data_IF_951354741221
#
_entry.id   IF_951354741221
#
_cell.length_a   1.000
_cell.length_b   1.000
_cell.length_c   1.000
_cell.angle_alpha   90.00
_cell.angle_beta   90.00
_cell.angle_gamma   90.00
#
_symmetry.space_group_name_H-M   'P 1'
#
loop_
_entity.id
_entity.type
_entity.pdbx_description
1 polymer ?
#
# COMPACT_ATOMS: atom_id res chain seq x y z
N UNK A 1 -2.54 23.09 -13.51
CA UNK A 1 -1.85 22.05 -12.44
C UNK A 1 -3.07 21.07 -11.71
N UNK A 2 -3.17 20.13 -12.16
CA UNK A 2 -4.26 19.19 -11.53
C UNK A 2 -4.49 18.80 -10.27
N UNK A 3 -5.23 18.92 -9.33
CA UNK A 3 -5.08 18.90 -8.27
C UNK A 3 -5.18 17.17 -7.67
N UNK A 4 -4.37 16.38 -6.84
CA UNK A 4 -4.80 14.77 -6.46
C UNK A 4 -6.09 14.79 -5.91
N UNK A 5 -6.70 13.98 -6.36
CA UNK A 5 -8.32 13.95 -5.54
C UNK A 5 -8.12 12.94 -4.71
N UNK A 6 -8.28 13.46 -3.24
CA UNK A 6 -8.42 12.36 -2.61
C UNK A 6 -9.55 11.90 -1.99
N UNK A 7 -10.28 12.40 -2.31
CA UNK A 7 -11.78 12.13 -2.31
C UNK A 7 -12.00 10.40 -2.99
N UNK A 8 -11.65 10.72 -4.18
CA UNK A 8 -11.68 9.76 -5.24
C UNK A 8 -10.26 8.11 -5.41
N UNK A 9 -9.52 8.86 -4.65
CA UNK A 9 -8.67 7.94 -4.27
C UNK A 9 -8.87 7.36 -3.29
N UNK A 10 -9.69 7.57 -2.34
CA UNK A 10 -10.42 6.97 -1.05
C UNK A 10 -10.78 6.12 -1.34
N UNK A 11 -12.36 6.22 -1.99
CA UNK A 11 -13.37 5.83 -2.90
C UNK A 11 -12.40 3.96 -3.45
N UNK A 12 -11.65 4.26 -3.87
CA UNK A 12 -10.71 3.16 -4.78
C UNK A 12 -10.28 2.53 -3.87
N UNK A 13 -9.11 3.36 -3.00
CA UNK A 13 -8.70 2.39 -1.89
C UNK A 13 -9.94 1.20 -1.04
N UNK A 14 -10.93 1.70 -0.59
CA UNK A 14 -12.29 1.17 0.04
C UNK A 14 -12.77 0.13 -1.08
N UNK A 15 -13.17 0.52 -2.07
CA UNK A 15 -13.52 -0.26 -3.33
C UNK A 15 -12.29 -1.60 -3.05
N UNK A 16 -11.47 -1.54 -3.46
CA UNK A 16 -9.91 -2.72 -3.53
C UNK A 16 -9.54 -3.48 -1.58
N UNK A 17 -10.06 -2.75 -0.67
CA UNK A 17 -9.70 -2.46 0.35
C UNK A 17 -10.51 -2.74 1.52
N UNK A 18 -11.88 -3.43 1.52
CA UNK A 18 -13.36 -3.03 2.30
C UNK A 18 -12.74 -3.15 3.88
N UNK A 19 -11.57 -3.97 4.21
CA UNK A 19 -11.54 -4.28 5.95
C UNK A 19 -10.29 -3.11 6.40
N UNK A 20 -9.45 -2.61 5.46
CA UNK A 20 -8.42 -1.36 5.98
C UNK A 20 -8.80 -0.81 6.89
N UNK A 21 -7.57 -1.10 8.07
CA UNK A 21 -7.98 -0.07 9.50
C UNK A 21 -7.88 1.32 8.68
N UNK A 22 -8.49 1.67 9.72
CA UNK A 22 -9.61 3.45 9.43
C UNK A 22 -7.85 4.43 9.77
N UNK A 23 -7.11 3.86 10.49
CA UNK A 23 -5.42 4.91 10.76
C UNK A 23 -5.03 4.55 9.91
N UNK A 24 -4.61 3.40 9.25
CA UNK A 24 -3.99 2.75 7.87
C UNK A 24 -4.60 3.44 6.74
N UNK A 25 -5.43 3.80 6.61
CA UNK A 25 -6.26 4.45 5.40
C UNK A 25 -5.88 5.60 5.06
N UNK A 26 -6.13 6.49 6.23
CA UNK A 26 -5.78 7.85 6.65
C UNK A 26 -4.56 8.10 6.57
N UNK A 27 -3.51 7.32 6.83
CA UNK A 27 -2.13 7.54 6.74
C UNK A 27 -1.70 7.61 5.46
N UNK A 28 -2.44 6.57 5.15
CA UNK A 28 -2.11 6.20 3.42
C UNK A 28 -2.38 7.77 2.56
N UNK A 29 -3.89 7.93 2.55
CA UNK A 29 -4.09 9.00 1.90
C UNK A 29 -3.76 10.12 1.94
N UNK A 30 -3.32 11.09 3.54
CA UNK A 30 -2.45 12.08 3.70
C UNK A 30 -1.05 11.76 3.15
N UNK A 31 -0.26 10.53 3.05
CA UNK A 31 0.94 10.73 2.31
C UNK A 31 0.69 10.54 0.85
N UNK A 32 -0.09 10.13 0.08
CA UNK A 32 -0.06 10.16 -1.58
C UNK A 32 -1.17 11.90 -1.49
N UNK A 33 -1.75 12.55 -1.08
CA UNK A 33 -1.94 13.79 -0.93
C UNK A 33 -0.97 14.32 -1.12
N UNK A 34 0.39 14.41 -0.27
CA UNK A 34 1.22 15.61 -0.39
C UNK A 34 2.31 15.02 -1.59
N UNK A 35 2.40 14.32 -2.26
CA UNK A 35 3.48 13.65 -3.49
C UNK A 35 3.15 14.95 -4.51
N UNK A 36 3.85 15.14 -4.85
CA UNK A 36 4.26 16.34 -6.08
C UNK A 36 3.74 16.12 -7.10
N UNK A 37 4.22 15.04 -7.67
CA UNK A 37 3.53 14.09 -8.84
C UNK A 37 1.94 13.35 -8.65
N UNK A 38 1.67 13.42 -7.72
CA UNK A 38 -0.06 12.62 -7.51
C UNK A 38 -0.93 12.97 -8.47
N UNK A 39 -1.02 14.48 -8.53
CA UNK A 39 -2.10 15.46 -9.29
C UNK A 39 -2.19 15.18 -10.87
N UNK A 40 -0.99 14.08 -11.84
CA UNK A 40 -0.91 14.36 -12.91
C UNK A 40 -1.66 12.72 -13.04
N UNK A 41 -2.35 11.53 -11.93
CA UNK A 41 -2.06 11.00 -12.57
C UNK A 41 -3.57 10.20 -13.06
N UNK A 42 -4.00 9.49 -14.35
CA UNK A 42 -5.32 9.19 -14.48
C UNK A 42 -5.92 8.13 -13.70
N UNK A 43 -7.33 8.73 -13.49
CA UNK A 43 -8.10 7.25 -13.40
C UNK A 43 -7.71 5.90 -13.03
N UNK A 44 -6.89 5.10 -14.11
CA UNK A 44 -6.70 4.23 -14.32
C UNK A 44 -5.26 4.31 -13.58
N UNK A 45 -4.68 5.27 -13.17
CA UNK A 45 -3.27 5.30 -12.47
C UNK A 45 -3.54 5.49 -11.33
N UNK A 46 -4.68 5.60 -10.78
CA UNK A 46 -5.23 5.83 -9.24
C UNK A 46 -4.98 4.06 -8.88
N UNK A 47 -5.74 3.22 -9.66
CA UNK A 47 -6.21 1.88 -9.02
C UNK A 47 -4.64 1.12 -8.76
N UNK A 48 -3.99 1.23 -9.70
CA UNK A 48 -2.08 0.77 -9.82
C UNK A 48 -1.56 1.69 -8.27
N UNK A 49 -2.19 2.75 -8.27
CA UNK A 49 -1.47 3.56 -7.19
C UNK A 49 -2.11 3.41 -5.54
N UNK A 50 -3.11 3.00 -5.63
CA UNK A 50 -3.52 2.37 -4.53
C UNK A 50 -3.18 1.26 -4.14
N UNK A 51 -3.02 0.46 -4.95
CA UNK A 51 -2.36 -1.11 -4.98
C UNK A 51 -0.92 -0.64 -4.12
N UNK A 52 0.04 0.34 -5.36
CA UNK A 52 1.21 0.24 -4.54
C UNK A 52 1.10 1.17 -3.00
N UNK A 53 0.58 1.96 -2.84
CA UNK A 53 0.71 3.06 -1.24
C UNK A 53 -0.19 2.01 -0.57
N UNK A 54 -0.47 0.79 -0.19
CA UNK A 54 -1.19 0.06 0.69
C UNK A 54 -0.18 -1.18 0.65
N UNK A 55 0.55 -1.26 -0.41
CA UNK A 55 1.69 -2.25 0.06
C UNK A 55 3.03 -1.85 -0.02
N UNK A 56 3.18 -0.32 -0.15
CA UNK A 56 4.43 0.02 0.50
C UNK A 56 3.99 0.71 1.70
N UNK A 57 2.64 1.06 2.31
CA UNK A 57 2.46 1.18 4.00
C UNK A 57 2.70 -0.33 4.45
N UNK A 58 2.00 -1.32 4.00
CA UNK A 58 1.91 -2.47 4.70
C UNK A 58 3.95 -3.26 5.56
N UNK A 59 4.71 -2.84 3.82
CA UNK A 59 5.86 -3.13 3.87
C UNK A 59 6.70 -2.16 4.96
N UNK A 60 6.20 -1.31 5.06
CA UNK A 60 7.32 -0.08 5.69
C UNK A 60 6.57 -0.19 7.63
N UNK A 61 5.26 -0.23 7.54
CA UNK A 61 4.93 -0.21 8.84
C UNK A 61 3.95 -1.37 9.63
N UNK A 62 3.86 -2.56 9.71
CA UNK A 62 3.34 -3.46 9.46
C UNK A 62 4.31 -4.60 8.92
N UNK A 63 5.43 -4.78 8.17
CA UNK A 63 6.66 -5.72 8.19
C UNK A 63 7.72 -5.39 9.58
N UNK A 64 8.67 -6.18 9.28
CA UNK A 64 9.83 -5.77 10.33
C UNK A 64 11.15 -6.27 9.45
N UNK A 65 10.85 -5.38 8.26
CA UNK A 65 12.28 -5.98 7.20
C UNK A 65 13.60 -5.91 7.50
N UNK A 66 13.43 -5.04 8.27
CA UNK A 66 15.10 -4.29 8.99
C UNK A 66 15.78 -5.61 10.18
N UNK A 67 14.36 -6.03 10.81
CA UNK A 67 14.55 -6.88 11.58
C UNK A 67 15.21 -8.46 10.97
N UNK A 68 14.28 -8.48 9.92
CA UNK A 68 15.06 -10.03 9.24
C UNK A 68 15.90 -9.62 8.56
N UNK A 69 17.06 -8.82 7.92
CA UNK A 69 18.11 -8.55 7.66
C UNK A 69 19.35 -9.05 8.87
N UNK A 70 18.61 -9.01 10.35
CA UNK A 70 19.81 -9.13 11.47
C UNK A 70 18.97 -10.68 11.58
N UNK A 71 18.48 -11.68 11.16
CA UNK A 71 18.69 -13.09 11.11
C UNK A 71 19.23 -14.36 10.44
N UNK A 72 20.21 -13.93 9.88
CA UNK A 72 21.39 -14.55 9.07
C UNK A 72 20.33 -14.92 7.83
N UNK A 73 19.44 -14.30 7.51
CA UNK A 73 18.59 -14.71 6.20
C UNK A 73 19.60 -13.71 4.96
N UNK A 74 19.38 -14.45 3.96
CA UNK A 74 20.36 -14.07 2.86
C UNK A 74 19.20 -12.50 2.51
N UNK A 75 19.48 -11.92 1.98
CA UNK A 75 18.35 -10.69 1.41
C UNK A 75 17.10 -11.12 0.45
N UNK A 76 17.04 -12.57 -0.05
CA UNK A 76 16.11 -13.02 -1.03
C UNK A 76 15.43 -13.61 0.06
N UNK A 77 15.95 -14.49 0.92
CA UNK A 77 14.62 -14.62 1.48
C UNK A 77 13.87 -13.55 2.65
N UNK A 78 14.94 -12.48 2.95
CA UNK A 78 13.72 -11.79 3.65
C UNK A 78 12.87 -11.06 3.23
N UNK A 79 13.53 -10.71 1.55
CA UNK A 79 12.43 -10.10 0.58
C UNK A 79 11.07 -10.85 0.64
N UNK A 80 11.44 -12.49 0.55
CA UNK A 80 10.20 -13.51 -0.01
C UNK A 80 9.35 -13.33 0.86
N UNK A 81 9.66 -13.50 2.39
CA UNK A 81 9.19 -13.20 3.61
C UNK A 81 8.26 -12.21 3.89
N UNK A 82 8.77 -10.82 3.59
CA UNK A 82 8.02 -9.31 3.42
C UNK A 82 7.20 -9.40 2.67
N UNK A 83 7.15 -10.38 1.22
CA UNK A 83 6.55 -10.11 -0.16
C UNK A 83 4.92 -11.29 0.78
N UNK A 84 5.15 -12.18 1.06
CA UNK A 84 4.38 -13.15 1.71
C UNK A 84 3.54 -12.34 3.08
N UNK A 85 4.05 -11.60 3.55
CA UNK A 85 3.77 -10.67 4.72
C UNK A 85 2.87 -9.80 4.52
N UNK A 86 3.46 -8.78 3.42
CA UNK A 86 2.39 -8.14 2.33
C UNK A 86 0.79 -8.43 1.90
N UNK A 87 1.36 -9.89 1.39
CA UNK A 87 0.25 -10.34 0.22
C UNK A 87 -0.92 -11.19 1.59
N UNK A 88 -0.81 -11.37 2.34
CA UNK A 88 -1.56 -11.85 3.75
C UNK A 88 -2.19 -10.44 4.26
N UNK A 89 -1.60 -9.73 4.56
CA UNK A 89 -2.45 -8.29 4.96
C UNK A 89 -3.09 -8.17 4.12
N UNK A 90 -2.93 -7.93 2.74
CA UNK A 90 -3.62 -7.20 1.83
C UNK A 90 -4.82 -8.44 1.41
N UNK A 91 -4.96 -9.46 1.45
CA UNK A 91 -6.09 -10.56 1.84
C UNK A 91 -6.72 -10.06 2.77
N UNK A 92 -6.19 -9.88 4.63
CA UNK A 92 -7.16 -9.77 5.26
C UNK A 92 -7.91 -8.26 5.10
N UNK A 93 -7.35 -7.46 4.53
CA UNK A 93 -7.65 -5.91 4.28
C UNK A 93 -9.04 -6.24 2.95
N UNK A 94 -9.17 -7.24 2.45
CA UNK A 94 -10.07 -7.41 1.56
C UNK A 94 -9.57 -7.47 -0.35
N UNK A 95 -8.48 -8.02 -0.61
CA UNK A 95 -7.90 -7.50 -1.45
C UNK A 95 -8.46 -8.47 -2.48
N UNK A 96 -9.35 -8.63 -3.56
CA UNK A 96 -10.13 -9.55 -3.93
C UNK A 96 -9.19 -10.38 -5.06
N UNK A 97 -8.26 -9.13 -5.78
CA UNK A 97 -7.14 -10.11 -7.06
C UNK A 97 -5.68 -9.75 -6.61
N UNK A 98 -4.90 -10.80 -5.90
CA UNK A 98 -3.85 -11.09 -6.27
C UNK A 98 -2.81 -10.78 -7.28
N UNK A 99 -2.56 -10.12 -7.59
CA UNK A 99 -1.28 -10.00 -8.78
C UNK A 99 0.31 -10.64 -8.87
#
# INVERSE_FOLDING_TARGET
MQKFNAKKFREIVDEKFPYIPEDAEKMIINREATRPNAAALSVESYGMLALAAVAGYIRHKKTNYDALLGMNLTRDQAKNRVRVQVMEIERRWGLQECF
#
